data_IF_322587140838
#
_entry.id   IF_322587140838
#
_cell.length_a   1.000
_cell.length_b   1.000
_cell.length_c   1.000
_cell.angle_alpha   90.00
_cell.angle_beta   90.00
_cell.angle_gamma   90.00
#
_symmetry.space_group_name_H-M   'P 1'
#
loop_
_entity.id
_entity.type
_entity.pdbx_description
1 polymer ?
#
# COMPACT_ATOMS: atom_id res chain seq x y z
N UNK A 1 19.69 13.99 26.65
CA UNK A 1 18.87 12.85 26.43
C UNK A 1 18.67 12.62 24.81
N UNK A 2 19.43 11.56 25.05
CA UNK A 2 19.58 11.23 23.05
C UNK A 2 18.66 10.41 22.87
N UNK A 3 18.01 10.42 21.68
CA UNK A 3 17.45 9.86 21.20
C UNK A 3 17.05 8.46 21.04
N UNK A 4 15.94 8.18 21.85
CA UNK A 4 15.63 6.50 21.80
C UNK A 4 15.28 6.56 19.93
N UNK A 5 15.76 5.62 19.15
CA UNK A 5 16.42 6.01 18.03
C UNK A 5 14.96 5.93 17.51
N UNK A 6 14.72 6.65 16.44
CA UNK A 6 13.78 6.64 15.48
C UNK A 6 13.19 5.35 14.77
N UNK A 7 14.24 4.53 14.67
CA UNK A 7 14.01 3.25 14.08
C UNK A 7 13.25 2.20 15.50
N UNK A 8 13.17 2.69 16.94
CA UNK A 8 12.93 2.20 17.98
C UNK A 8 10.89 2.08 18.12
N UNK A 9 10.61 3.56 17.40
CA UNK A 9 9.64 4.06 17.69
C UNK A 9 8.89 3.88 16.87
N UNK A 10 9.61 3.56 15.02
CA UNK A 10 9.01 2.81 13.51
C UNK A 10 8.95 1.36 14.10
N UNK A 11 9.41 0.58 14.91
CA UNK A 11 9.55 -0.63 15.02
C UNK A 11 8.41 -0.79 15.65
N UNK A 12 8.19 -0.39 17.41
CA UNK A 12 7.36 -0.41 18.15
C UNK A 12 5.62 -0.29 17.43
N UNK A 13 5.84 1.03 16.72
CA UNK A 13 4.47 1.00 15.83
C UNK A 13 3.97 0.18 15.09
N UNK A 14 5.26 -0.34 14.21
CA UNK A 14 5.09 -1.28 13.27
C UNK A 14 4.61 -3.05 13.64
N UNK A 15 5.04 -3.01 15.16
CA UNK A 15 4.23 -4.17 16.08
C UNK A 15 3.09 -4.14 16.39
N UNK A 16 2.69 -3.42 16.65
CA UNK A 16 1.36 -2.86 17.01
C UNK A 16 0.54 -2.90 16.05
N UNK A 17 0.74 -2.45 14.62
CA UNK A 17 -0.62 -2.92 14.33
C UNK A 17 -1.27 -3.74 13.50
N UNK A 18 -2.50 -4.16 12.98
CA UNK A 18 -2.66 -5.39 12.91
C UNK A 18 -2.17 -5.59 10.73
N UNK A 19 -1.91 -7.01 10.80
CA UNK A 19 -1.38 -7.66 9.78
C UNK A 19 -1.83 -8.44 9.32
N UNK A 20 -2.93 -8.84 9.58
CA UNK A 20 -4.13 -9.92 8.96
C UNK A 20 -5.55 -8.83 8.97
N UNK A 21 -6.41 -9.76 8.15
CA UNK A 21 -7.56 -9.32 8.03
C UNK A 21 -8.59 -9.85 9.05
N UNK A 22 -9.40 -9.23 9.84
CA UNK A 22 -10.26 -9.48 10.34
C UNK A 22 -11.21 -10.33 9.98
N UNK A 23 -11.96 -9.80 9.10
CA UNK A 23 -13.02 -10.40 8.25
C UNK A 23 -12.28 -11.24 6.63
N UNK A 24 -12.81 -12.43 6.20
CA UNK A 24 -13.04 -12.65 4.57
C UNK A 24 -13.84 -11.71 3.95
N UNK A 25 -14.80 -11.52 3.98
CA UNK A 25 -15.81 -10.81 3.25
C UNK A 25 -15.79 -8.92 4.06
N UNK A 26 -15.59 -7.87 2.99
CA UNK A 26 -15.61 -6.49 3.41
C UNK A 26 -15.09 -6.04 1.67
N UNK A 27 -15.29 -4.47 1.97
CA UNK A 27 -14.92 -3.85 1.14
C UNK A 27 -13.45 -3.12 1.35
N UNK A 28 -12.81 -2.92 0.22
CA UNK A 28 -11.16 -2.26 0.78
C UNK A 28 -10.88 -1.61 0.04
N UNK A 29 -10.10 -0.29 0.83
CA UNK A 29 -9.47 0.67 -0.29
C UNK A 29 -7.99 0.42 -0.20
N UNK A 30 -7.70 0.17 -1.35
CA UNK A 30 -6.10 1.17 -1.83
C UNK A 30 -5.48 1.78 -1.82
N UNK A 31 -4.29 1.66 -1.23
CA UNK A 31 -3.41 2.64 -1.21
C UNK A 31 -2.12 2.39 -2.31
N UNK A 32 -1.41 3.14 -3.03
CA UNK A 32 -0.10 3.05 -4.06
C UNK A 32 0.57 2.46 -3.63
N UNK A 33 1.08 2.34 -2.15
CA UNK A 33 2.21 1.64 -1.61
C UNK A 33 1.84 0.10 -1.89
N UNK A 34 0.51 -0.13 -1.16
CA UNK A 34 0.40 -1.57 -0.96
C UNK A 34 -0.04 -2.34 -2.56
N UNK A 35 -0.21 -1.52 -3.48
CA UNK A 35 -0.37 -2.07 -4.80
C UNK A 35 1.04 -2.54 -5.63
N UNK A 36 2.37 -1.39 -5.00
CA UNK A 36 3.21 -1.42 -5.88
C UNK A 36 4.09 -2.79 -4.80
N UNK A 37 4.28 -3.01 -3.49
CA UNK A 37 4.80 -3.99 -3.07
C UNK A 37 3.78 -5.54 -3.30
N UNK A 38 3.07 -5.20 -4.42
CA UNK A 38 2.22 -6.78 -4.94
C UNK A 38 1.81 -7.62 -4.25
N UNK A 39 1.28 -7.27 -3.06
CA UNK A 39 0.90 -8.20 -1.98
C UNK A 39 -1.02 -8.67 -2.65
N UNK A 40 -1.47 -8.46 -3.16
CA UNK A 40 -2.92 -8.13 -3.82
C UNK A 40 -2.90 -9.57 -4.08
N UNK A 41 -2.28 -10.43 -5.24
CA UNK A 41 -2.53 -11.67 -5.56
C UNK A 41 -2.63 -12.17 -4.93
N UNK A 42 -1.91 -12.81 -3.93
CA UNK A 42 -1.68 -13.21 -2.73
C UNK A 42 -2.84 -13.15 -1.71
N UNK A 43 -3.44 -11.63 -1.40
CA UNK A 43 -4.68 -11.47 -0.65
C UNK A 43 -5.89 -12.15 -1.29
N UNK A 44 -5.86 -11.81 -2.93
CA UNK A 44 -7.23 -12.54 -3.88
C UNK A 44 -7.31 -14.12 -3.60
N UNK A 45 -5.98 -14.85 -3.05
CA UNK A 45 -5.96 -16.01 -3.20
C UNK A 45 -6.66 -16.56 -2.07
N UNK A 46 -6.38 -15.42 -0.75
CA UNK A 46 -7.51 -16.79 0.42
C UNK A 46 -8.72 -15.98 0.27
N UNK A 47 -9.22 -16.24 -0.94
CA UNK A 47 -10.81 -15.93 -0.91
C UNK A 47 -11.70 -14.52 -0.20
N UNK A 48 -10.53 -13.97 -0.51
CA UNK A 48 -11.49 -12.28 -0.24
C UNK A 48 -12.73 -11.83 -1.35
N UNK A 49 -14.22 -11.66 -0.49
CA UNK A 49 -15.02 -11.21 -1.23
C UNK A 49 -15.61 -10.31 -0.66
N UNK A 50 -16.12 -9.53 -2.04
CA UNK A 50 -16.48 -7.73 -1.94
C UNK A 50 -15.74 -7.14 -3.02
N UNK A 51 -15.70 -5.84 -2.70
CA UNK A 51 -15.26 -4.76 -3.53
C UNK A 51 -13.57 -4.24 -3.34
N UNK A 52 -13.20 -4.46 -4.41
CA UNK A 52 -11.81 -3.24 -4.41
C UNK A 52 -11.97 -1.93 -4.82
N UNK A 53 -11.71 -1.14 -4.34
CA UNK A 53 -11.88 0.28 -4.74
C UNK A 53 -10.30 0.91 -4.67
N UNK A 54 -9.73 1.21 -5.97
CA UNK A 54 -9.05 2.22 -6.53
C UNK A 54 -9.18 3.50 -6.33
N UNK A 55 -8.66 4.11 -5.65
CA UNK A 55 -8.62 6.12 -5.59
C UNK A 55 -8.26 6.25 -6.78
N UNK A 56 -9.12 7.13 -7.28
CA UNK A 56 -8.63 7.87 -8.67
C UNK A 56 -7.12 8.73 -8.74
N UNK A 57 -6.89 9.28 -6.80
CA UNK A 57 -5.81 9.65 -6.74
C UNK A 57 -4.37 8.74 -7.13
N UNK A 58 -4.79 7.33 -6.43
CA UNK A 58 -3.65 6.45 -6.43
C UNK A 58 -3.26 6.10 -8.14
N UNK A 59 -4.35 5.86 -9.17
CA UNK A 59 -4.29 5.36 -9.92
C UNK A 59 -3.52 7.00 -11.06
N UNK A 60 -3.93 8.05 -10.49
CA UNK A 60 -2.90 9.21 -11.43
C UNK A 60 -1.90 9.46 -10.88
N UNK A 61 -1.50 8.92 -9.94
CA UNK A 61 0.34 8.94 -8.89
C UNK A 61 1.15 7.77 -9.67
N UNK A 62 0.17 6.60 -10.01
CA UNK A 62 1.00 5.62 -10.73
C UNK A 62 1.10 5.70 -12.26
N UNK A 63 0.04 6.96 -12.78
CA UNK A 63 0.42 7.12 -14.11
C UNK A 63 1.60 8.10 -14.18
N UNK A 64 1.21 9.08 -13.04
CA UNK A 64 2.84 10.52 -13.40
C UNK A 64 3.82 9.70 -13.30
N UNK A 65 3.96 8.39 -12.47
CA UNK A 65 4.91 7.74 -12.33
C UNK A 65 5.46 7.25 -13.60
N UNK A 66 5.03 6.49 -14.27
CA UNK A 66 4.93 5.78 -15.30
C UNK A 66 5.07 7.01 -16.82
N UNK A 67 5.08 7.60 -16.54
CA UNK A 67 4.38 8.97 -17.79
C UNK A 67 6.62 9.17 -17.44
N UNK A 68 6.45 9.23 -16.55
CA UNK A 68 7.96 9.91 -16.33
C UNK A 68 9.32 8.27 -16.24
N UNK A 69 8.97 7.62 -16.46
CA UNK A 69 9.94 6.54 -17.01
C UNK A 69 10.23 5.74 -15.42
N UNK A 70 9.44 6.04 -14.33
CA UNK A 70 10.05 5.74 -13.36
C UNK A 70 9.30 4.05 -12.97
N UNK A 71 9.64 3.31 -13.12
CA UNK A 71 9.64 1.92 -12.99
C UNK A 71 8.20 1.26 -12.17
N UNK A 72 8.53 2.00 -11.10
CA UNK A 72 7.42 2.07 -9.85
C UNK A 72 6.14 2.18 -10.23
N UNK A 73 6.15 2.68 -11.06
CA UNK A 73 4.57 3.09 -12.00
C UNK A 73 3.75 2.41 -12.86
N UNK A 74 5.29 2.12 -14.04
CA UNK A 74 4.65 0.86 -14.54
C UNK A 74 3.83 -0.65 -13.51
N UNK A 75 4.79 -1.06 -13.01
CA UNK A 75 4.40 -2.02 -12.08
C UNK A 75 3.44 -2.44 -11.30
N UNK A 76 3.01 -0.86 -10.71
CA UNK A 76 1.53 -0.41 -10.25
C UNK A 76 0.28 -0.75 -10.57
N UNK A 77 0.60 -0.76 -12.33
CA UNK A 77 -0.55 -0.40 -13.45
C UNK A 77 -0.61 -1.84 -13.90
N UNK A 78 0.43 -2.61 -13.96
CA UNK A 78 0.39 -4.04 -14.17
C UNK A 78 -0.51 -5.08 -12.84
N UNK A 79 0.02 -4.81 -11.84
CA UNK A 79 -0.35 -5.46 -10.61
C UNK A 79 -1.96 -4.89 -10.40
N UNK A 80 -2.39 -3.85 -11.18
CA UNK A 80 -3.74 -3.68 -11.06
C UNK A 80 -4.46 -4.63 -12.12
N UNK A 81 -3.70 -4.65 -13.29
CA UNK A 81 -4.26 -5.48 -14.58
C UNK A 81 -4.25 -7.45 -14.02
N UNK A 82 -3.30 -7.27 -13.21
CA UNK A 82 -3.49 -8.99 -12.50
C UNK A 82 -4.88 -9.10 -11.71
N UNK A 83 -5.11 -8.09 -10.87
CA UNK A 83 -6.19 -7.86 -10.12
C UNK A 83 -7.34 -8.00 -11.13
N UNK A 84 -7.29 -7.92 -12.07
CA UNK A 84 -8.90 -7.85 -13.05
C UNK A 84 -8.62 -9.46 -13.64
N UNK A 85 -7.83 -9.94 -13.83
CA UNK A 85 -7.65 -11.39 -14.55
C UNK A 85 -8.01 -12.33 -13.35
N UNK A 86 -7.78 -12.09 -11.93
CA UNK A 86 -7.66 -13.06 -10.92
C UNK A 86 -8.54 -12.83 -9.94
N UNK A 87 -9.25 -11.87 -9.87
CA UNK A 87 -10.47 -11.38 -9.06
C UNK A 87 -11.42 -12.05 -9.48
N UNK A 88 -11.75 -13.27 -9.56
CA UNK A 88 -13.14 -13.49 -10.09
C UNK A 88 -14.48 -13.32 -9.24
N UNK A 89 -14.41 -13.01 -7.96
CA UNK A 89 -15.61 -12.88 -7.23
C UNK A 89 -15.32 -11.56 -6.52
N UNK A 90 -14.12 -10.21 -7.16
CA UNK A 90 -13.95 -8.98 -6.71
C UNK A 90 -14.44 -8.17 -7.80
N UNK A 91 -15.62 -7.00 -7.43
CA UNK A 91 -15.12 -5.76 -8.11
C UNK A 91 -14.70 -4.79 -7.69
N UNK A 92 -14.19 -4.55 -8.92
CA UNK A 92 -13.04 -3.15 -9.15
C UNK A 92 -13.58 -2.21 -9.21
N UNK A 93 -13.30 -0.97 -8.12
CA UNK A 93 -14.32 0.09 -8.02
C UNK A 93 -13.33 1.23 -8.50
N UNK A 94 -13.25 2.28 -9.03
CA UNK A 94 -12.37 3.41 -9.31
C UNK A 94 -13.30 4.82 -8.76
N UNK A 95 -12.86 5.14 -7.17
CA UNK A 95 -13.39 6.19 -6.66
C UNK A 95 -13.21 7.16 -5.93
N UNK A 96 -13.68 8.34 -5.85
CA UNK A 96 -12.82 9.90 -5.64
C UNK A 96 -12.47 11.10 -6.41
N UNK A 97 -11.73 11.94 -5.90
CA UNK A 97 -11.38 13.12 -7.23
C UNK A 97 -10.29 12.24 -7.43
N UNK A 98 -9.95 12.98 -8.60
CA UNK A 98 -8.71 12.85 -9.41
C UNK A 98 -7.64 14.07 -9.48
N UNK A 99 -6.83 14.06 -8.89
CA UNK A 99 -5.84 14.95 -8.76
C UNK A 99 -5.44 15.40 -10.32
N UNK A 100 -4.91 16.34 -10.60
CA UNK A 100 -4.41 16.99 -11.68
C UNK A 100 -2.75 16.70 -12.23
N UNK A 101 -2.00 16.32 -12.43
CA UNK A 101 -0.42 16.21 -12.13
C UNK A 101 0.26 17.23 -11.37
N UNK A 102 -0.18 18.57 -11.67
CA UNK A 102 0.38 19.47 -10.81
C UNK A 102 0.20 19.67 -9.34
N UNK A 103 -1.44 18.99 -9.22
CA UNK A 103 -1.46 19.09 -7.54
C UNK A 103 -1.00 17.72 -7.06
N UNK A 104 -0.37 16.65 -7.97
CA UNK A 104 0.23 15.65 -7.14
C UNK A 104 1.43 16.18 -6.85
N UNK A 105 2.15 16.74 -7.88
CA UNK A 105 3.76 17.33 -7.90
C UNK A 105 3.55 18.50 -6.35
N UNK A 106 2.40 18.94 -6.10
CA UNK A 106 2.91 20.25 -5.04
C UNK A 106 1.82 19.83 -3.98
N UNK A 107 1.11 18.61 -3.61
CA UNK A 107 0.39 18.17 -2.50
C UNK A 107 1.45 17.90 -1.09
N UNK A 108 1.15 18.31 -0.42
CA UNK A 108 1.74 18.01 0.84
C UNK A 108 1.65 16.69 0.96
N UNK A 109 2.76 16.29 1.84
CA UNK A 109 3.01 14.59 1.94
C UNK A 109 1.96 13.69 2.57
N UNK A 110 0.72 14.03 2.74
CA UNK A 110 -0.69 13.89 3.41
C UNK A 110 -1.86 14.06 2.61
N UNK A 111 -1.88 14.90 1.78
CA UNK A 111 -3.07 15.33 1.25
C UNK A 111 -3.55 14.06 0.28
N UNK A 112 -2.94 13.20 -0.26
CA UNK A 112 -3.52 12.61 -1.11
C UNK A 112 -4.13 10.82 -0.21
N UNK A 113 -3.48 10.90 1.29
CA UNK A 113 -3.38 9.64 2.13
C UNK A 113 -4.73 10.33 2.63
N UNK A 114 -4.98 11.55 2.75
CA UNK A 114 -6.11 12.17 3.51
C UNK A 114 -7.31 12.03 2.16
N UNK A 115 -7.47 11.69 0.93
CA UNK A 115 -8.35 11.70 -0.05
C UNK A 115 -8.74 10.22 0.18
N UNK A 116 -7.42 8.97 -0.01
CA UNK A 116 -7.32 7.45 0.51
C UNK A 116 -8.35 7.26 1.51
N UNK A 117 -7.98 7.93 2.80
CA UNK A 117 -8.77 7.49 4.26
C UNK A 117 -9.99 8.48 3.87
N UNK A 118 -10.52 9.16 3.67
CA UNK A 118 -11.89 9.45 3.12
C UNK A 118 -12.89 8.64 2.58
N UNK A 119 -12.07 8.00 1.61
CA UNK A 119 -12.81 7.38 0.37
C UNK A 119 -12.87 5.86 1.37
N UNK A 120 -12.18 5.57 2.36
CA UNK A 120 -12.37 4.36 3.08
C UNK A 120 -13.22 4.49 4.11
N UNK A 121 -13.32 5.51 4.74
CA UNK A 121 -14.60 6.11 5.96
C UNK A 121 -15.86 6.41 5.17
N UNK A 122 -16.24 6.32 3.93
CA UNK A 122 -17.49 6.78 3.00
C UNK A 122 -17.86 5.67 2.80
N UNK A 123 -16.81 4.50 2.96
CA UNK A 123 -17.35 3.47 1.87
C UNK A 123 -17.26 2.04 3.33
N UNK A 124 -17.04 2.41 4.41
CA UNK A 124 -17.04 1.76 5.59
C UNK A 124 -15.88 0.61 5.34
N UNK A 125 -14.66 0.68 4.43
CA UNK A 125 -13.95 0.13 3.64
C UNK A 125 -12.90 -0.21 5.01
N UNK A 126 -12.07 -1.22 4.50
CA UNK A 126 -10.91 -1.63 5.41
C UNK A 126 -9.92 -0.99 4.45
N UNK A 127 -8.36 -0.17 5.19
CA UNK A 127 -8.03 0.60 3.88
C UNK A 127 -6.25 -0.64 3.91
N UNK A 128 -5.82 -0.58 2.78
CA UNK A 128 -4.70 -1.88 2.58
C UNK A 128 -3.77 -1.10 2.63
N UNK A 129 -3.05 -0.61 2.89
CA UNK A 129 -1.22 0.07 3.26
C UNK A 129 0.26 -0.64 3.36
N UNK A 130 1.09 -0.48 2.99
CA UNK A 130 2.06 -0.82 3.19
C UNK A 130 3.10 0.34 3.58
N UNK A 131 2.56 2.15 3.86
CA UNK A 131 3.10 2.59 4.81
C UNK A 131 3.01 2.71 6.10
N UNK A 132 3.91 3.22 6.57
CA UNK A 132 3.57 2.91 8.13
C UNK A 132 2.79 4.27 9.07
N UNK A 133 2.69 5.35 8.11
CA UNK A 133 2.85 6.33 8.69
C UNK A 133 0.87 6.53 8.54
N UNK A 134 1.07 6.08 7.07
CA UNK A 134 -0.46 6.32 6.73
C UNK A 134 -1.49 4.55 7.58
N UNK A 135 -0.80 4.24 7.81
CA UNK A 135 -1.26 2.78 8.46
C UNK A 135 -1.94 3.21 9.70
N UNK A 136 -1.41 4.22 10.58
CA UNK A 136 -0.79 4.74 11.88
C UNK A 136 -2.35 5.68 11.95
N UNK A 137 -1.88 6.55 11.02
CA UNK A 137 -3.11 7.80 10.92
C UNK A 137 -4.26 7.02 10.65
N UNK A 138 -4.77 6.07 10.04
CA UNK A 138 -5.90 5.05 9.86
C UNK A 138 -6.42 5.34 10.82
N UNK A 139 -5.83 4.17 11.77
CA UNK A 139 -5.92 3.24 13.08
C UNK A 139 -6.55 4.49 14.16
N UNK A 140 -5.66 6.02 13.99
CA UNK A 140 -5.95 7.43 14.67
C UNK A 140 -7.14 7.70 14.60
N UNK A 141 -7.82 7.66 13.49
CA UNK A 141 -9.20 8.16 12.68
C UNK A 141 -9.84 6.98 12.95
N UNK A 142 -9.60 6.14 13.84
CA UNK A 142 -10.82 4.52 14.15
C UNK A 142 -10.79 3.81 12.90
N UNK A 143 -10.25 3.98 11.95
CA UNK A 143 -10.67 3.24 10.78
C UNK A 143 -10.14 1.79 10.94
N UNK A 144 -10.66 0.66 10.23
CA UNK A 144 -10.06 -0.46 10.27
C UNK A 144 -8.66 -0.32 8.75
N UNK A 145 -7.77 -0.50 9.03
CA UNK A 145 -6.71 -1.17 8.63
C UNK A 145 -5.56 -2.60 8.31
N UNK A 146 -5.50 -2.77 7.25
CA UNK A 146 -4.71 -3.58 7.26
C UNK A 146 -3.05 -3.04 6.60
N UNK A 147 -2.11 -3.39 7.52
CA UNK A 147 -0.91 -2.95 7.46
C UNK A 147 0.32 -3.99 6.56
N UNK A 148 0.35 -3.93 5.70
CA UNK A 148 1.41 -5.25 4.72
C UNK A 148 2.56 -4.58 4.73
N UNK A 149 3.74 -5.02 5.95
CA UNK A 149 4.82 -4.88 5.55
C UNK A 149 5.67 -4.95 4.52
N UNK A 150 6.29 -4.44 3.37
CA UNK A 150 7.56 -4.89 2.48
C UNK A 150 8.63 -5.95 3.10
N UNK A 151 7.77 -6.89 2.41
CA UNK A 151 8.97 -8.00 2.44
C UNK A 151 10.70 -7.12 2.86
N UNK A 152 11.85 -7.30 3.64
CA UNK A 152 12.96 -6.95 3.79
C UNK A 152 13.56 -7.22 2.70
N UNK A 153 14.33 -6.14 1.59
CA UNK A 153 15.23 -6.82 0.32
C UNK A 153 16.05 -7.52 0.97
N UNK A 154 16.06 -9.00 0.83
CA UNK A 154 16.98 -9.82 1.24
C UNK A 154 18.43 -9.46 1.02
N UNK A 155 19.05 -9.21 2.38
CA UNK A 155 20.50 -8.76 1.83
C UNK A 155 21.14 -9.66 0.92
N UNK A 156 21.91 -9.19 0.20
CA UNK A 156 23.07 -9.80 -0.91
C UNK A 156 23.69 -11.00 0.43
N UNK A 157 23.36 -12.23 0.18
CA UNK A 157 24.45 -13.40 0.93
C UNK A 157 25.88 -12.88 0.28
N UNK A 158 26.48 -12.49 1.60
CA UNK A 158 27.83 -12.25 1.49
C UNK A 158 28.42 -13.38 0.88
N UNK A 159 29.06 -13.61 -0.23
CA UNK A 159 29.77 -14.42 -0.91
C UNK A 159 30.77 -14.30 0.24
N UNK A 160 30.96 -15.37 1.19
CA UNK A 160 32.46 -15.91 1.83
C UNK A 160 33.12 -15.82 0.81
N UNK A 161 34.35 -15.07 0.62
CA UNK A 161 35.52 -15.62 -0.62
C UNK A 161 36.22 -16.42 0.52
N UNK A 162 36.49 -17.79 0.46
CA UNK A 162 37.11 -18.70 0.63
C UNK A 162 38.34 -19.18 -0.31
N UNK A 163 38.76 -18.08 -0.78
CA UNK A 163 40.36 -18.29 -1.68
C UNK A 163 40.86 -16.65 -1.34
N UNK A 164 41.63 -17.23 -0.17
CA UNK A 164 43.17 -16.61 0.27
C UNK A 164 43.48 -16.99 1.41
N UNK A 165 44.11 -18.51 1.93
CA UNK A 165 44.83 -19.02 2.99
C UNK A 165 45.59 -20.01 1.99
N UNK A 166 46.60 -19.51 1.10
CA UNK A 166 47.69 -19.97 0.76
C UNK A 166 48.59 -20.73 2.38
#
# INVERSE_FOLDING_TARGET
MKEKTTQEIKQKARRSLPKRLTAKKGDFVLDTSAIIYGYLPNLLNKKIEGKIIIPNAVMAELENLANKGIEVGFKGLEEITKIHKHGKNIKILFEGPRPQENQIKFAKSGEIDALIRDIAVQNKACLITADLVQAKSAQAYGLEVLFIPPKPLEKPKKKFLWFWRR
#
